data_IF_210394984042
#
_entry.id   IF_210394984042
#
_cell.length_a   1.000
_cell.length_b   1.000
_cell.length_c   1.000
_cell.angle_alpha   90.00
_cell.angle_beta   90.00
_cell.angle_gamma   90.00
#
_symmetry.space_group_name_H-M   'P 1'
#
loop_
_entity.id
_entity.type
_entity.pdbx_description
1 polymer ?
#
# COMPACT_ATOMS: atom_id res chain seq x y z
N UNK A 1 -8.32 1.91 -3.22
CA UNK A 1 -8.20 1.67 -4.30
C UNK A 1 -8.81 0.24 -4.54
N UNK A 2 -10.21 -0.01 -5.24
CA UNK A 2 -11.17 -1.12 -5.68
C UNK A 2 -10.22 -1.64 -6.74
N UNK A 3 -11.02 -2.93 -7.10
CA UNK A 3 -10.65 -3.61 -8.51
C UNK A 3 -11.00 -2.82 -9.39
N UNK A 4 -11.97 -2.09 -9.43
CA UNK A 4 -12.12 -1.34 -10.89
C UNK A 4 -10.81 -0.16 -11.04
N UNK A 5 -10.20 0.31 -9.86
CA UNK A 5 -8.53 1.02 -9.87
C UNK A 5 -7.67 0.43 -10.58
N UNK A 6 -7.84 -0.51 -11.14
CA UNK A 6 -6.80 -1.53 -11.76
C UNK A 6 -6.99 -0.68 -13.03
N UNK A 7 -5.66 -0.58 -13.94
CA UNK A 7 -5.47 -0.18 -15.28
C UNK A 7 -4.11 -1.39 -15.86
N UNK A 8 -4.69 -2.70 -16.53
CA UNK A 8 -3.91 -3.41 -16.98
C UNK A 8 -3.88 -2.90 -18.25
N UNK A 9 -2.52 -2.91 -18.56
CA UNK A 9 -2.31 -2.67 -20.09
C UNK A 9 -1.16 -3.64 -20.76
N UNK A 10 -1.21 -4.40 -21.73
CA UNK A 10 -0.49 -5.47 -22.61
C UNK A 10 -0.17 -4.78 -23.58
N UNK A 11 1.12 -4.21 -24.08
CA UNK A 11 1.80 -3.84 -24.91
C UNK A 11 2.38 -4.39 -25.76
N UNK A 12 2.39 -5.45 -25.88
CA UNK A 12 3.10 -6.74 -26.50
C UNK A 12 2.05 -7.59 -27.50
N UNK A 13 0.94 -8.01 -26.87
CA UNK A 13 -0.20 -8.81 -27.87
C UNK A 13 -0.41 -9.20 -28.68
N UNK A 14 -0.14 -7.79 -29.74
CA UNK A 14 -1.06 -7.17 -30.62
C UNK A 14 0.08 -7.68 -31.72
N UNK A 15 -1.20 -7.93 -32.89
CA UNK A 15 -0.69 -8.44 -34.50
C UNK A 15 -1.09 -7.58 -35.53
N UNK A 16 -1.96 -6.87 -35.32
CA UNK A 16 -2.15 -5.83 -36.46
C UNK A 16 -0.97 -5.40 -37.18
N UNK A 17 -0.98 -5.32 -38.78
CA UNK A 17 0.15 -4.66 -39.23
C UNK A 17 -0.43 -3.28 -39.56
N UNK A 18 0.36 -1.80 -39.25
CA UNK A 18 -0.01 -0.60 -39.72
C UNK A 18 -0.11 -0.78 -41.08
N UNK A 19 -1.33 -0.23 -42.01
CA UNK A 19 -1.77 -0.13 -43.08
C UNK A 19 -0.78 0.72 -44.35
N UNK A 20 -0.04 1.41 -43.44
CA UNK A 20 1.11 1.95 -44.31
C UNK A 20 2.34 1.12 -44.19
N UNK A 21 2.23 -0.15 -43.71
CA UNK A 21 3.55 -1.30 -43.90
C UNK A 21 2.63 -2.39 -44.64
N UNK A 22 3.59 -2.71 -46.55
CA UNK A 22 3.38 -3.37 -46.86
C UNK A 22 3.46 -5.10 -46.03
N UNK A 23 3.03 -5.78 -46.01
CA UNK A 23 3.36 -7.16 -46.02
C UNK A 23 4.49 -7.23 -47.67
N UNK A 24 4.64 -6.97 -48.42
CA UNK A 24 5.84 -7.68 -49.43
C UNK A 24 6.76 -6.47 -49.03
N UNK A 25 6.57 -5.47 -48.06
CA UNK A 25 8.34 -5.07 -47.65
C UNK A 25 9.03 -5.79 -46.77
N UNK A 26 7.99 -6.41 -45.65
CA UNK A 26 8.54 -7.47 -44.89
C UNK A 26 10.03 -8.76 -44.94
N UNK A 27 10.12 -8.53 -44.40
CA UNK A 27 11.66 -9.50 -44.66
C UNK A 27 10.27 -11.32 -44.91
N UNK A 28 11.41 -12.30 -45.53
CA UNK A 28 10.70 -13.37 -45.72
C UNK A 28 10.72 -14.18 -45.01
N UNK A 29 11.52 -14.05 -43.78
CA UNK A 29 11.31 -14.90 -42.56
C UNK A 29 10.55 -13.83 -41.00
N UNK A 30 9.60 -13.33 -41.84
CA UNK A 30 9.18 -12.20 -40.83
C UNK A 30 8.19 -12.99 -39.39
N UNK A 31 7.56 -14.27 -40.68
CA UNK A 31 7.25 -15.25 -39.31
C UNK A 31 7.80 -15.75 -38.39
N UNK A 32 9.14 -15.73 -38.38
CA UNK A 32 9.96 -16.39 -37.39
C UNK A 32 10.32 -15.73 -36.72
N UNK A 33 10.25 -14.03 -37.09
CA UNK A 33 10.31 -12.88 -35.70
C UNK A 33 8.88 -12.69 -34.89
N UNK A 34 8.08 -13.14 -35.17
CA UNK A 34 6.93 -13.48 -34.23
C UNK A 34 6.98 -14.30 -33.33
N UNK A 35 7.51 -15.18 -33.16
CA UNK A 35 7.95 -15.91 -31.79
C UNK A 35 8.35 -15.32 -30.48
N UNK A 36 8.73 -13.69 -30.72
CA UNK A 36 9.16 -12.76 -29.55
C UNK A 36 8.00 -11.72 -29.58
N UNK A 37 6.55 -12.36 -30.05
CA UNK A 37 5.15 -11.40 -29.29
C UNK A 37 4.77 -12.12 -28.04
N UNK A 38 4.15 -11.80 -27.59
CA UNK A 38 3.72 -11.63 -26.05
C UNK A 38 2.44 -12.54 -26.80
N UNK A 39 2.18 -13.50 -27.08
CA UNK A 39 0.79 -14.41 -27.38
C UNK A 39 0.34 -14.45 -26.14
N UNK A 40 -1.66 -14.27 -26.63
CA UNK A 40 -2.34 -14.54 -25.69
C UNK A 40 -2.56 -13.76 -24.64
N UNK A 41 -1.49 -13.03 -24.67
CA UNK A 41 -1.62 -11.86 -22.84
C UNK A 41 -2.77 -11.43 -23.00
N UNK A 42 -3.39 -10.56 -24.29
CA UNK A 42 -5.03 -10.04 -23.96
C UNK A 42 -5.54 -10.84 -23.59
N UNK A 43 -6.20 -12.25 -23.59
CA UNK A 43 -6.99 -13.25 -22.36
C UNK A 43 -6.30 -13.20 -21.25
N UNK A 44 -4.90 -13.50 -20.96
CA UNK A 44 -4.40 -13.92 -19.44
C UNK A 44 -4.42 -12.76 -18.78
N UNK A 45 -4.47 -11.72 -19.10
CA UNK A 45 -4.50 -10.28 -18.64
C UNK A 45 -5.89 -9.67 -18.42
N UNK A 46 -7.14 -10.48 -19.28
CA UNK A 46 -7.97 -10.13 -18.96
C UNK A 46 -8.98 -9.95 -17.72
N UNK A 47 -9.19 -9.16 -16.84
CA UNK A 47 -9.80 -9.28 -15.28
C UNK A 47 -11.29 -8.77 -15.20
N UNK A 48 -11.56 -8.34 -16.24
CA UNK A 48 -12.68 -7.20 -16.10
C UNK A 48 -14.04 -7.66 -16.17
N UNK A 49 -14.53 -8.94 -16.46
CA UNK A 49 -15.46 -9.75 -15.96
C UNK A 49 -15.19 -9.97 -14.46
N UNK A 50 -14.02 -9.73 -13.97
CA UNK A 50 -13.88 -10.21 -12.30
C UNK A 50 -13.58 -9.43 -11.50
N UNK A 51 -12.65 -8.30 -12.28
CA UNK A 51 -12.78 -6.69 -11.27
C UNK A 51 -13.00 -5.39 -11.27
N UNK A 52 -13.72 -5.67 -12.86
CA UNK A 52 -14.76 -4.76 -13.23
C UNK A 52 -13.21 -3.32 -13.98
N UNK A 53 -11.93 -3.89 -14.04
CA UNK A 53 -10.82 -3.27 -13.93
C UNK A 53 -10.94 -2.68 -15.68
N UNK A 54 -9.74 -1.37 -16.11
CA UNK A 54 -9.83 -0.58 -17.32
C UNK A 54 -8.49 -2.01 -17.53
N UNK A 55 -9.04 -1.98 -18.92
CA UNK A 55 -7.67 -2.90 -19.83
C UNK A 55 -7.38 -1.36 -21.00
N UNK A 56 -6.04 -2.11 -21.74
CA UNK A 56 -5.69 -1.05 -22.41
C UNK A 56 -4.71 -2.53 -23.35
N UNK A 57 -4.68 -2.84 -24.78
CA UNK A 57 -4.51 -3.41 -25.24
C UNK A 57 -3.88 -2.93 -26.69
N UNK A 58 -2.37 -3.30 -26.72
CA UNK A 58 -1.95 -2.18 -28.06
C UNK A 58 -2.22 -3.04 -28.75
N UNK A 59 -2.83 -2.88 -30.17
CA UNK A 59 -3.15 -3.60 -31.10
C UNK A 59 -2.67 -4.10 -32.06
N UNK A 60 -1.31 -3.17 -32.36
CA UNK A 60 -0.30 -3.31 -33.36
C UNK A 60 1.05 -4.24 -33.04
N UNK A 61 1.26 -5.22 -33.82
CA UNK A 61 2.81 -6.18 -33.92
C UNK A 61 3.66 -5.41 -33.16
N UNK A 62 4.45 -5.55 -32.14
CA UNK A 62 5.55 -5.31 -31.45
C UNK A 62 6.62 -5.18 -31.82
N UNK A 63 6.71 -6.15 -33.12
CA UNK A 63 8.08 -5.83 -33.60
C UNK A 63 8.26 -4.85 -34.71
N UNK A 64 7.28 -4.74 -34.98
CA UNK A 64 6.56 -3.27 -35.80
C UNK A 64 6.62 -1.96 -35.17
N UNK A 65 6.00 -2.04 -33.80
CA UNK A 65 5.50 -0.59 -33.28
C UNK A 65 5.62 -1.69 -31.98
N UNK A 66 6.77 -1.01 -31.23
CA UNK A 66 7.24 -1.04 -29.59
C UNK A 66 6.58 -0.10 -28.93
N UNK A 67 5.22 -0.57 -28.21
CA UNK A 67 4.49 0.55 -27.75
C UNK A 67 5.55 0.45 -25.45
N UNK A 68 5.96 -0.64 -25.71
CA UNK A 68 7.13 -0.63 -24.14
C UNK A 68 8.76 0.05 -24.40
N UNK A 69 8.64 1.11 -25.64
CA UNK A 69 9.96 1.51 -25.84
C UNK A 69 9.31 3.47 -25.91
N UNK A 70 10.13 4.23 -25.71
CA UNK A 70 9.83 5.57 -25.98
C UNK A 70 9.41 6.05 -26.99
N UNK A 71 8.24 7.05 -26.90
CA UNK A 71 7.87 6.97 -28.22
C UNK A 71 8.95 8.23 -29.04
N UNK A 72 9.91 8.54 -28.61
CA UNK A 72 10.73 10.00 -29.11
C UNK A 72 12.12 8.59 -29.17
N UNK A 73 12.57 7.52 -28.88
CA UNK A 73 13.39 6.84 -29.33
C UNK A 73 12.96 5.54 -30.58
N UNK A 74 13.15 6.85 -31.57
CA UNK A 74 12.60 5.83 -32.59
C UNK A 74 13.58 4.54 -33.41
N UNK A 75 14.37 4.39 -32.70
CA UNK A 75 15.32 3.43 -33.21
C UNK A 75 15.00 1.95 -32.17
N UNK A 76 14.36 2.26 -30.95
CA UNK A 76 13.87 1.24 -30.17
C UNK A 76 12.11 0.97 -30.47
N UNK A 77 11.56 2.10 -30.59
CA UNK A 77 9.97 2.16 -31.05
C UNK A 77 9.66 1.84 -32.09
N UNK A 78 10.32 1.98 -33.01
CA UNK A 78 9.86 1.70 -34.36
C UNK A 78 11.21 0.66 -34.94
N UNK A 79 11.69 -0.07 -34.91
CA UNK A 79 12.83 -0.51 -35.66
C UNK A 79 12.92 -1.71 -36.66
N UNK A 80 14.10 -1.22 -37.77
CA UNK A 80 14.25 -1.88 -38.79
C UNK A 80 14.95 -3.62 -38.42
N UNK A 81 15.51 -3.79 -37.77
CA UNK A 81 16.09 -4.67 -36.87
C UNK A 81 15.25 -5.49 -35.82
N UNK A 82 15.41 -7.12 -35.63
CA UNK A 82 15.08 -7.26 -33.72
C UNK A 82 16.15 -6.96 -33.33
N UNK A 83 15.79 -7.37 -32.05
CA UNK A 83 17.04 -7.36 -31.09
C UNK A 83 18.26 -8.27 -31.14
N UNK A 84 18.06 -9.04 -32.26
CA UNK A 84 19.44 -10.22 -32.58
C UNK A 84 19.80 -9.38 -33.72
N UNK A 85 19.36 -8.20 -33.98
CA UNK A 85 20.05 -7.48 -35.75
C UNK A 85 19.63 -8.24 -36.36
N UNK A 86 18.61 -9.12 -36.87
CA UNK A 86 17.92 -9.61 -37.78
C UNK A 86 16.89 -8.54 -38.92
N UNK A 87 16.71 -7.99 -39.68
CA UNK A 87 16.34 -7.14 -40.71
C UNK A 87 15.04 -7.52 -40.76
N UNK A 88 13.77 -6.52 -40.50
CA UNK A 88 12.83 -6.49 -40.52
C UNK A 88 12.02 -6.30 -41.63
N UNK A 89 12.40 -5.35 -42.61
CA UNK A 89 12.22 -5.06 -43.88
C UNK A 89 13.51 -6.31 -44.83
N UNK A 90 12.84 -5.98 -45.93
CA UNK A 90 13.76 -6.49 -47.17
C UNK A 90 14.53 -5.67 -47.92
N UNK A 91 15.63 -5.95 -48.40
CA UNK A 91 16.98 -5.07 -48.44
C UNK A 91 16.06 -3.91 -49.03
N UNK A 92 16.37 -2.57 -48.93
CA UNK A 92 15.94 -1.37 -50.36
C UNK A 92 14.45 -0.96 -49.35
N UNK A 93 13.81 -1.70 -48.74
CA UNK A 93 12.38 -1.44 -48.21
C UNK A 93 12.44 -0.69 -46.76
N UNK A 94 13.09 -0.99 -46.27
CA UNK A 94 13.43 -0.14 -44.70
C UNK A 94 13.20 1.28 -44.63
N UNK A 95 11.92 1.41 -44.04
CA UNK A 95 11.17 2.81 -43.81
C UNK A 95 12.15 3.58 -43.27
N UNK A 96 11.83 5.10 -44.03
CA UNK A 96 13.33 6.22 -43.57
C UNK A 96 12.54 6.94 -41.89
N UNK A 97 13.64 7.40 -41.38
CA UNK A 97 13.46 7.89 -40.16
C UNK A 97 12.21 8.75 -39.72
N UNK A 98 12.01 9.86 -40.94
CA UNK A 98 10.66 10.62 -41.12
C UNK A 98 9.70 9.78 -41.49
N UNK A 99 9.49 8.54 -41.62
CA UNK A 99 8.20 7.71 -42.08
C UNK A 99 8.29 6.94 -40.22
N UNK A 100 9.31 6.43 -40.03
CA UNK A 100 8.79 5.95 -38.14
C UNK A 100 8.73 7.02 -37.23
N UNK A 101 8.68 7.92 -37.39
CA UNK A 101 8.58 9.35 -36.68
C UNK A 101 7.16 9.58 -36.62
N UNK A 102 6.64 9.49 -37.84
CA UNK A 102 5.56 9.56 -38.14
C UNK A 102 4.38 8.00 -37.69
N UNK A 103 5.13 7.46 -37.74
CA UNK A 103 4.09 6.47 -36.92
C UNK A 103 4.20 6.05 -35.63
N UNK A 104 5.41 6.55 -35.04
CA UNK A 104 5.04 6.82 -33.21
C UNK A 104 4.53 7.87 -33.49
N UNK A 105 4.49 8.73 -33.98
CA UNK A 105 3.37 9.98 -33.56
C UNK A 105 2.13 9.40 -33.50
N UNK A 106 1.68 8.67 -34.48
CA UNK A 106 0.11 8.09 -34.47
C UNK A 106 0.05 7.27 -33.86
N UNK A 107 0.41 6.12 -33.19
CA UNK A 107 0.24 5.37 -32.61
C UNK A 107 0.97 4.70 -31.49
N UNK A 108 2.01 5.42 -31.25
CA UNK A 108 2.74 5.03 -29.64
C UNK A 108 2.07 6.19 -29.11
N UNK A 109 2.58 7.63 -29.43
CA UNK A 109 2.46 8.75 -28.15
C UNK A 109 0.50 8.71 -28.41
N UNK A 110 -0.62 8.30 -28.49
CA UNK A 110 -1.76 8.15 -28.59
C UNK A 110 -1.74 7.10 -27.56
N UNK A 111 -1.20 6.06 -27.32
CA UNK A 111 -1.53 4.75 -26.61
C UNK A 111 -0.74 5.34 -25.15
N UNK A 112 0.32 5.63 -25.07
CA UNK A 112 0.88 6.57 -23.83
C UNK A 112 -0.18 7.43 -23.27
N UNK A 113 -0.78 8.44 -24.40
CA UNK A 113 -1.92 9.32 -23.86
C UNK A 113 -2.69 8.50 -23.15
N UNK A 114 -3.45 7.39 -23.64
CA UNK A 114 -4.39 6.90 -23.13
C UNK A 114 -4.32 6.24 -21.72
N UNK A 115 -2.92 6.09 -21.11
CA UNK A 115 -2.39 5.40 -20.36
C UNK A 115 -2.83 6.41 -19.21
N UNK A 116 -1.78 7.83 -19.59
CA UNK A 116 -2.28 9.00 -18.51
C UNK A 116 -3.47 9.37 -17.96
N UNK A 117 -4.58 9.53 -19.33
CA UNK A 117 -5.75 9.77 -19.38
C UNK A 117 -6.63 8.99 -18.48
N UNK A 118 -6.49 7.25 -18.42
CA UNK A 118 -7.14 6.49 -17.42
C UNK A 118 -6.20 6.62 -16.34
N UNK A 119 -5.23 7.04 -16.03
CA UNK A 119 -4.64 7.62 -14.60
C UNK A 119 -5.66 8.39 -14.39
N UNK A 120 -5.34 9.68 -14.59
CA UNK A 120 -6.33 10.94 -14.47
C UNK A 120 -7.84 10.65 -14.05
N UNK A 121 -8.77 9.37 -15.13
CA UNK A 121 -9.52 9.13 -14.89
C UNK A 121 -9.72 8.43 -13.13
N UNK A 122 -8.68 8.15 -12.73
CA UNK A 122 -8.98 7.17 -11.20
C UNK A 122 -8.55 6.13 -11.18
N UNK A 123 -7.76 5.27 -12.42
CA UNK A 123 -6.91 4.37 -12.08
C UNK A 123 -5.43 4.37 -10.87
N UNK A 124 -5.57 3.52 -9.90
CA UNK A 124 -4.65 3.82 -8.97
C UNK A 124 -3.12 3.00 -8.95
N UNK A 125 -3.42 1.94 -9.68
CA UNK A 125 -2.34 0.81 -10.08
C UNK A 125 -2.51 0.80 -11.81
N UNK A 126 -1.36 0.51 -12.06
CA UNK A 126 -0.78 0.11 -13.04
C UNK A 126 -0.25 -1.62 -13.12
N UNK A 127 -0.97 -2.70 -13.91
CA UNK A 127 -0.47 -3.44 -14.05
C UNK A 127 0.13 -3.69 -15.76
N UNK A 128 1.59 -4.12 -15.78
CA UNK A 128 2.10 -4.14 -17.17
C UNK A 128 2.20 -5.71 -17.00
N UNK A 129 1.35 -6.17 -18.21
CA UNK A 129 1.09 -7.75 -18.57
C UNK A 129 2.19 -8.08 -19.62
N UNK A 130 2.73 -8.83 -19.16
CA UNK A 130 3.63 -9.42 -20.65
C UNK A 130 4.05 -10.96 -20.25
N UNK A 131 4.58 -11.86 -21.29
CA UNK A 131 4.59 -13.12 -21.37
C UNK A 131 6.14 -13.21 -21.79
N UNK A 132 6.88 -14.32 -21.06
CA UNK A 132 8.33 -14.90 -21.45
C UNK A 132 8.51 -16.37 -21.94
N UNK A 133 9.93 -16.58 -22.63
CA UNK A 133 10.08 -17.83 -22.62
C UNK A 133 10.70 -18.26 -21.39
N UNK A 134 11.77 -19.41 -21.36
CA UNK A 134 12.61 -19.73 -20.26
C UNK A 134 14.09 -18.89 -21.28
N UNK A 135 14.49 -17.64 -20.31
CA UNK A 135 15.30 -17.01 -20.72
C UNK A 135 15.85 -15.96 -19.54
N UNK A 136 16.71 -15.63 -19.32
CA UNK A 136 17.13 -14.44 -18.52
C UNK A 136 16.86 -14.44 -17.18
N UNK A 137 17.08 -15.95 -16.34
CA UNK A 137 17.03 -16.40 -15.28
C UNK A 137 15.55 -16.48 -14.87
N UNK A 138 14.59 -16.76 -16.17
CA UNK A 138 13.77 -17.18 -15.82
C UNK A 138 12.98 -18.62 -16.10
N UNK A 139 12.47 -19.54 -15.20
CA UNK A 139 12.34 -20.78 -15.44
C UNK A 139 10.93 -21.21 -16.24
N UNK A 140 10.79 -22.75 -16.64
CA UNK A 140 9.23 -22.92 -17.51
C UNK A 140 8.23 -22.51 -16.59
N UNK A 141 8.58 -22.93 -15.47
CA UNK A 141 7.01 -22.75 -14.60
C UNK A 141 7.35 -21.63 -13.27
N UNK A 142 7.63 -20.39 -13.94
CA UNK A 142 7.76 -18.90 -13.34
C UNK A 142 6.78 -18.05 -13.54
N UNK A 143 6.68 -16.99 -12.93
CA UNK A 143 6.01 -15.62 -12.87
C UNK A 143 7.21 -14.87 -12.28
N UNK A 144 7.40 -14.21 -12.97
CA UNK A 144 8.34 -13.00 -12.05
C UNK A 144 7.87 -11.45 -12.12
N UNK A 145 8.29 -10.65 -11.48
CA UNK A 145 7.35 -9.39 -10.53
C UNK A 145 8.55 -8.47 -10.74
N UNK A 146 8.28 -7.82 -11.35
CA UNK A 146 9.60 -6.26 -11.06
C UNK A 146 8.65 -4.80 -10.85
N UNK A 147 9.19 -4.16 -9.77
CA UNK A 147 9.02 -3.10 -9.36
C UNK A 147 9.95 -1.77 -9.91
N UNK A 148 10.67 -2.31 -10.50
CA UNK A 148 12.06 -1.48 -10.38
C UNK A 148 12.67 -1.65 -11.69
N UNK A 149 13.33 -0.49 -12.55
CA UNK A 149 14.81 -1.03 -13.56
C UNK A 149 15.84 -0.64 -13.18
N UNK A 150 16.86 -0.72 -13.54
CA UNK A 150 18.18 -0.49 -13.80
C UNK A 150 19.13 -0.59 -14.81
N UNK A 151 18.63 0.15 -15.52
CA UNK A 151 19.23 0.14 -17.42
C UNK A 151 20.44 1.13 -17.30
N UNK A 152 21.35 1.00 -18.62
CA UNK A 152 22.57 1.76 -18.95
C UNK A 152 22.35 2.95 -19.18
N UNK A 153 20.82 3.32 -18.95
CA UNK A 153 20.22 5.14 -19.78
C UNK A 153 20.45 6.00 -18.29
N UNK A 154 19.76 4.83 -17.04
CA UNK A 154 20.00 5.25 -15.66
C UNK A 154 20.44 5.89 -15.03
N UNK A 155 20.78 6.88 -14.25
CA UNK A 155 22.19 7.25 -13.26
C UNK A 155 21.55 6.73 -12.05
N UNK A 156 20.40 6.24 -11.79
CA UNK A 156 20.07 5.10 -10.97
C UNK A 156 19.09 4.52 -10.99
N UNK A 157 18.53 3.60 -10.16
CA UNK A 157 17.43 2.40 -10.15
C UNK A 157 16.20 3.61 -10.09
N UNK A 158 15.24 2.96 -11.13
CA UNK A 158 13.58 3.73 -11.49
C UNK A 158 13.06 2.71 -10.74
N UNK A 159 12.38 3.14 -9.48
CA UNK A 159 11.78 2.34 -8.79
C UNK A 159 10.05 3.12 -9.39
N UNK A 160 9.13 2.12 -9.80
CA UNK A 160 7.65 2.04 -9.96
C UNK A 160 6.62 2.10 -8.71
N UNK A 161 6.83 1.24 -7.97
CA UNK A 161 6.15 1.06 -6.67
C UNK A 161 7.05 0.94 -5.53
N UNK A 162 6.55 1.24 -4.23
CA UNK A 162 7.17 0.59 -3.25
C UNK A 162 6.92 -0.67 -2.66
N UNK A 163 7.95 -1.85 -2.33
CA UNK A 163 8.44 -3.03 -2.11
C UNK A 163 7.07 -3.90 -1.51
N UNK A 164 6.13 -3.06 -0.58
CA UNK A 164 4.93 -3.41 0.04
C UNK A 164 4.02 -3.88 -1.34
N UNK A 165 3.65 -3.31 -2.41
CA UNK A 165 2.67 -3.62 -3.11
C UNK A 165 2.96 -4.68 -4.08
N UNK A 166 4.12 -5.13 -4.39
CA UNK A 166 4.63 -5.99 -5.19
C UNK A 166 4.78 -7.72 -4.98
N UNK A 167 5.46 -7.03 -3.04
CA UNK A 167 5.45 -8.74 -2.64
C UNK A 167 4.35 -9.23 -1.65
N UNK A 168 3.81 -7.86 -1.65
CA UNK A 168 1.90 -8.41 -1.07
C UNK A 168 1.25 -9.25 -2.32
N UNK A 169 1.86 -8.68 -3.64
CA UNK A 169 0.73 -9.76 -4.71
C UNK A 169 1.89 -10.73 -4.99
N UNK A 170 3.14 -10.64 -4.87
CA UNK A 170 3.39 -12.09 -4.91
C UNK A 170 3.01 -12.93 -4.28
N UNK A 171 2.97 -12.50 -2.49
CA UNK A 171 3.20 -13.33 -1.73
C UNK A 171 1.31 -14.35 -1.83
N UNK A 172 0.37 -13.52 -1.85
CA UNK A 172 -0.90 -13.57 -2.79
C UNK A 172 -1.04 -14.29 -4.15
N UNK A 173 0.29 -13.95 -5.26
CA UNK A 173 -0.15 -15.53 -5.61
C UNK A 173 0.50 -16.90 -5.63
N UNK A 174 1.39 -17.22 -4.95
CA UNK A 174 1.90 -17.98 -4.29
C UNK A 174 1.36 -18.85 -3.42
N UNK A 175 0.07 -17.82 -2.74
CA UNK A 175 -1.01 -18.78 -1.85
C UNK A 175 -2.36 -19.32 -3.29
N UNK A 176 -2.25 -18.78 -4.17
CA UNK A 176 -3.20 -19.08 -5.39
C UNK A 176 -2.71 -20.07 -6.37
N UNK A 177 -1.55 -20.38 -6.53
CA UNK A 177 -0.81 -20.70 -7.28
C UNK A 177 0.75 -21.53 -6.93
N UNK A 178 0.32 -22.56 -6.07
CA UNK A 178 2.01 -23.14 -5.22
C UNK A 178 2.52 -24.10 -6.25
N UNK A 179 2.60 -24.39 -7.37
CA UNK A 179 2.63 -25.24 -7.62
C UNK A 179 4.00 -24.14 -8.96
N UNK A 180 3.74 -23.09 -9.25
CA UNK A 180 3.72 -21.95 -9.87
C UNK A 180 5.03 -21.06 -8.96
N UNK A 181 6.42 -21.48 -9.57
CA UNK A 181 7.57 -20.04 -8.73
C UNK A 181 7.20 -19.12 -9.23
N UNK A 182 7.07 -17.88 -7.97
CA UNK A 182 7.03 -16.52 -8.29
C UNK A 182 7.93 -16.01 -7.95
N UNK A 183 8.71 -15.13 -8.19
CA UNK A 183 9.85 -14.44 -7.94
C UNK A 183 9.25 -12.58 -8.04
N UNK A 184 10.15 -12.12 -7.52
CA UNK A 184 9.97 -10.66 -7.34
C UNK A 184 11.43 -10.12 -7.29
N UNK A 185 11.90 -9.21 -8.76
CA UNK A 185 12.95 -8.49 -9.31
C UNK A 185 14.15 -9.63 -9.33
N UNK A 186 13.84 -10.78 -9.61
CA UNK A 186 15.19 -11.68 -9.50
C UNK A 186 15.49 -12.36 -10.64
N UNK A 187 15.05 -11.72 -12.29
CA UNK A 187 15.20 -12.07 -13.74
C UNK A 187 16.58 -10.92 -14.04
N UNK A 188 16.92 -11.12 -15.02
CA UNK A 188 17.72 -10.05 -15.69
C UNK A 188 17.26 -8.64 -16.26
N UNK A 189 15.55 -9.20 -16.52
CA UNK A 189 14.83 -7.91 -16.87
C UNK A 189 14.72 -6.70 -16.37
N UNK A 190 15.04 -6.82 -14.88
CA UNK A 190 15.72 -5.52 -14.29
C UNK A 190 16.60 -4.60 -14.96
N UNK A 191 17.28 -5.03 -16.01
CA UNK A 191 18.20 -4.46 -16.94
C UNK A 191 17.64 -4.21 -18.01
N UNK A 192 16.67 -4.48 -18.54
CA UNK A 192 15.89 -3.84 -19.47
C UNK A 192 14.87 -2.48 -19.60
N UNK A 193 14.81 -2.14 -20.20
CA UNK A 193 14.29 -0.77 -20.22
C UNK A 193 12.16 -1.01 -20.62
N UNK A 194 11.88 -1.17 -19.47
CA UNK A 194 10.38 -0.94 -19.62
C UNK A 194 9.15 0.26 -19.57
N UNK A 195 9.51 1.19 -21.08
CA UNK A 195 8.94 2.34 -20.60
C UNK A 195 7.66 2.36 -20.67
N UNK A 196 6.51 1.85 -20.58
CA UNK A 196 5.27 1.42 -19.91
C UNK A 196 5.28 2.39 -18.36
N UNK A 197 6.10 1.34 -17.46
CA UNK A 197 6.09 1.31 -16.32
C UNK A 197 7.53 2.94 -15.80
N UNK A 198 8.24 3.02 -16.64
CA UNK A 198 9.06 4.17 -16.08
C UNK A 198 8.21 5.18 -16.68
N UNK A 199 7.62 5.38 -17.77
CA UNK A 199 6.85 7.04 -18.16
C UNK A 199 5.59 6.89 -17.18
N UNK A 200 4.99 6.06 -16.83
CA UNK A 200 4.33 6.52 -16.25
C UNK A 200 3.39 6.04 -14.88
N UNK A 201 4.78 5.62 -14.20
CA UNK A 201 4.74 5.56 -12.53
C UNK A 201 5.15 6.26 -11.74
N UNK A 202 4.83 5.90 -10.37
CA UNK A 202 5.69 7.06 -9.01
C UNK A 202 5.48 5.64 -8.24
N UNK A 203 6.91 5.96 -7.52
CA UNK A 203 7.19 5.38 -6.29
C UNK A 203 6.29 6.18 -4.91
N UNK A 204 5.05 5.42 -5.04
CA UNK A 204 4.08 5.97 -4.14
C UNK A 204 3.06 5.04 -3.92
N UNK A 205 2.51 4.66 -2.69
CA UNK A 205 1.36 3.61 -2.47
C UNK A 205 0.04 4.30 -3.63
N UNK A 206 0.07 5.66 -3.15
CA UNK A 206 -1.08 5.79 -4.36
C UNK A 206 -0.59 6.52 -5.84
N UNK A 207 -1.51 7.16 -6.64
CA UNK A 207 -1.44 7.99 -7.77
C UNK A 207 -1.04 9.04 -7.49
N UNK A 208 -0.06 10.14 -8.20
CA UNK A 208 0.33 11.36 -8.03
C UNK A 208 -0.09 12.10 -9.27
N UNK A 209 -1.02 13.06 -9.53
CA UNK A 209 -0.83 13.36 -10.99
C UNK A 209 -1.81 12.48 -11.91
N UNK A 210 -0.89 12.15 -13.08
CA UNK A 210 -1.03 11.46 -14.32
C UNK A 210 -0.23 9.84 -13.71
N UNK A 211 -0.02 10.13 -12.62
CA UNK A 211 1.18 8.98 -12.60
C UNK A 211 0.32 8.06 -11.52
N UNK A 212 0.96 6.39 -11.66
CA UNK A 212 0.42 6.05 -10.86
C UNK A 212 1.56 4.61 -9.94
N UNK A 213 1.25 3.76 -8.73
CA UNK A 213 2.72 2.64 -8.68
C UNK A 213 2.34 2.10 -9.60
N UNK A 214 3.30 0.95 -10.04
CA UNK A 214 3.38 -0.26 -11.45
C UNK A 214 3.78 -1.15 -10.70
N UNK A 215 3.63 -1.91 -11.93
CA UNK A 215 4.98 -2.97 -11.56
C UNK A 215 4.35 -4.08 -12.89
N UNK A 216 5.79 -4.91 -13.41
CA UNK A 216 5.65 -5.59 -14.27
C UNK A 216 5.43 -7.06 -13.98
N UNK A 217 4.21 -7.86 -14.69
CA UNK A 217 4.78 -9.13 -14.50
C UNK A 217 4.65 -9.89 -15.82
N UNK A 218 5.76 -10.82 -15.65
CA UNK A 218 6.83 -11.50 -16.50
C UNK A 218 6.17 -13.39 -16.70
N UNK A 219 5.01 -13.82 -17.05
CA UNK A 219 4.47 -15.04 -16.89
C UNK A 219 4.75 -15.92 -17.89
N UNK A 220 5.47 -16.96 -17.87
CA UNK A 220 6.38 -17.85 -18.56
C UNK A 220 5.13 -18.62 -19.34
N UNK A 221 5.44 -18.38 -20.66
CA UNK A 221 4.43 -18.99 -21.82
C UNK A 221 4.18 -20.55 -21.23
N UNK A 222 4.78 -21.10 -20.94
CA UNK A 222 5.29 -23.01 -20.92
C UNK A 222 3.69 -23.13 -19.64
N UNK A 223 3.41 -21.90 -18.97
CA UNK A 223 2.19 -21.56 -17.78
C UNK A 223 0.76 -21.82 -18.53
N UNK A 224 0.61 -21.37 -19.76
CA UNK A 224 -0.45 -20.86 -20.39
C UNK A 224 -0.61 -21.58 -21.89
N UNK A 225 0.73 -22.23 -22.32
CA UNK A 225 0.55 -22.44 -24.06
C UNK A 225 0.79 -24.28 -23.74
N UNK A 226 0.04 -24.60 -24.84
CA UNK A 226 0.32 -26.30 -25.26
C UNK A 226 1.85 -26.58 -25.78
N UNK A 227 2.35 -27.70 -25.70
CA UNK A 227 3.69 -27.87 -26.32
C UNK A 227 3.91 -27.37 -27.80
N UNK A 228 2.59 -27.60 -28.84
CA UNK A 228 2.57 -26.69 -29.66
C UNK A 228 2.15 -25.48 -29.99
N UNK A 229 2.76 -24.61 -29.02
CA UNK A 229 2.35 -23.39 -29.06
C UNK A 229 0.88 -22.74 -29.55
N UNK A 230 -0.14 -23.31 -29.21
CA UNK A 230 -1.40 -23.12 -29.26
C UNK A 230 -2.14 -22.80 -27.76
N UNK A 231 -3.04 -21.83 -27.82
CA UNK A 231 -3.15 -21.32 -26.41
C UNK A 231 -4.23 -22.68 -25.68
N UNK A 232 -3.58 -23.04 -24.46
CA UNK A 232 -4.40 -23.41 -23.17
C UNK A 232 -5.36 -22.71 -22.50
N UNK A 233 -6.53 -23.25 -23.01
CA UNK A 233 -7.84 -22.31 -22.92
C UNK A 233 -8.11 -22.33 -21.09
N UNK A 234 -7.70 -23.68 -20.92
CA UNK A 234 -7.67 -24.31 -19.05
C UNK A 234 -6.89 -23.46 -18.50
N UNK A 235 -5.91 -23.53 -18.73
CA UNK A 235 -4.28 -22.34 -17.94
C UNK A 235 -4.94 -21.14 -18.14
N UNK A 236 -4.96 -20.75 -19.00
CA UNK A 236 -5.55 -19.40 -19.53
C UNK A 236 -6.42 -18.46 -18.25
N UNK A 237 -7.17 -19.80 -18.78
CA UNK A 237 -8.87 -19.42 -17.64
C UNK A 237 -8.11 -19.21 -15.83
N UNK A 238 -7.21 -20.72 -15.49
CA UNK A 238 -6.80 -20.86 -13.98
C UNK A 238 -6.02 -19.39 -13.57
N UNK A 239 -5.01 -18.99 -14.74
CA UNK A 239 -4.15 -17.97 -14.32
C UNK A 239 -4.30 -16.69 -13.91
N UNK A 240 -5.78 -16.27 -15.02
CA UNK A 240 -6.78 -15.02 -14.87
C UNK A 240 -7.24 -14.98 -13.88
N UNK A 241 -7.83 -16.36 -13.27
CA UNK A 241 -8.66 -15.89 -12.31
C UNK A 241 -7.43 -16.11 -10.68
N UNK A 242 -6.36 -16.73 -10.99
CA UNK A 242 -5.52 -16.39 -9.44
C UNK A 242 -4.82 -15.05 -9.78
N UNK A 243 -4.82 -14.08 -10.97
CA UNK A 243 -4.24 -13.11 -11.27
C UNK A 243 -5.21 -12.11 -10.32
N UNK A 244 -6.41 -12.44 -11.05
CA UNK A 244 -7.26 -11.20 -10.43
C UNK A 244 -7.34 -11.37 -8.88
N UNK A 245 -7.94 -12.49 -8.53
CA UNK A 245 -8.31 -12.99 -7.28
C UNK A 245 -6.70 -12.46 -6.39
N UNK A 246 -5.83 -12.92 -6.54
CA UNK A 246 -4.34 -12.51 -5.97
C UNK A 246 -4.21 -10.57 -5.88
N UNK A 247 -4.69 -9.76 -6.96
CA UNK A 247 -5.00 -8.15 -6.85
C UNK A 247 -6.09 -7.48 -5.92
N UNK A 248 -6.65 -8.58 -5.90
CA UNK A 248 -8.30 -7.86 -5.03
C UNK A 248 -7.57 -8.33 -3.73
N UNK A 249 -6.93 -9.70 -3.30
CA UNK A 249 -6.74 -9.38 -1.84
C UNK A 249 -5.62 -8.62 -1.53
N UNK A 250 -4.72 -7.97 -2.45
CA UNK A 250 -3.72 -6.99 -2.37
C UNK A 250 -4.07 -5.94 -2.05
N UNK A 251 -5.15 -5.43 -2.86
CA UNK A 251 -5.66 -3.95 -2.36
C UNK A 251 -6.19 -4.19 -1.27
N UNK A 252 -6.98 -5.26 -0.87
CA UNK A 252 -7.51 -5.18 0.78
C UNK A 252 -6.75 -5.04 1.43
N UNK A 253 -5.59 -5.86 1.30
CA UNK A 253 -5.08 -5.50 2.65
C UNK A 253 -3.76 -4.78 2.74
N UNK A 254 -3.75 -3.92 1.32
CA UNK A 254 -2.72 -2.26 1.41
C UNK A 254 -3.66 -1.41 2.18
N UNK A 255 -5.38 -1.78 1.98
CA UNK A 255 -5.95 -0.34 2.39
C UNK A 255 -5.93 -0.90 4.10
N UNK A 256 -6.23 -2.26 4.36
CA UNK A 256 -6.33 -2.21 5.80
C UNK A 256 -5.19 -1.75 6.61
N UNK A 257 -4.07 -2.12 5.81
CA UNK A 257 -2.86 -1.45 6.38
C UNK A 257 -3.13 -0.30 6.63
N UNK A 258 -3.06 0.63 5.57
CA UNK A 258 -3.58 2.07 5.70
C UNK A 258 -4.40 2.30 6.69
N UNK A 259 -4.83 1.59 7.04
CA UNK A 259 -6.19 2.04 8.26
C UNK A 259 -5.90 1.78 9.70
N UNK A 260 -4.59 1.52 9.94
CA UNK A 260 -3.61 1.74 11.19
C UNK A 260 -3.23 2.78 11.38
N UNK A 261 -4.01 3.50 11.41
CA UNK A 261 -3.84 5.18 11.93
C UNK A 261 -3.82 4.87 13.11
N UNK A 262 -2.19 5.39 13.78
CA UNK A 262 -1.87 5.91 14.84
C UNK A 262 -1.93 6.92 15.35
N UNK A 263 -2.39 8.41 16.06
CA UNK A 263 -2.08 9.45 16.46
C UNK A 263 -0.77 8.91 17.42
N UNK A 264 -0.09 10.56 16.71
CA UNK A 264 1.55 10.56 16.76
C UNK A 264 1.86 11.12 18.28
N UNK A 265 1.84 10.82 19.32
CA UNK A 265 2.28 11.34 20.86
C UNK A 265 3.38 11.04 21.19
N UNK A 266 3.91 11.99 21.87
CA UNK A 266 4.69 12.64 22.33
C UNK A 266 5.10 11.82 23.50
N UNK A 267 6.49 10.66 23.84
CA UNK A 267 6.15 9.51 24.79
C UNK A 267 6.41 10.27 26.05
N UNK A 268 5.61 9.86 27.08
CA UNK A 268 4.93 10.32 28.03
C UNK A 268 5.79 9.14 29.61
N UNK A 269 6.77 8.92 30.04
CA UNK A 269 7.15 7.67 31.21
C UNK A 269 6.74 8.98 32.62
N UNK A 270 5.30 8.34 32.78
CA UNK A 270 5.13 8.39 34.64
C UNK A 270 6.50 8.17 35.66
N UNK A 271 6.73 9.16 36.75
CA UNK A 271 8.21 9.03 37.35
C UNK A 271 8.11 8.07 38.75
N UNK A 272 6.03 8.25 39.36
CA UNK A 272 5.59 7.52 40.28
C UNK A 272 5.00 6.59 40.10
N UNK A 273 4.60 5.56 40.61
CA UNK A 273 3.53 4.45 40.36
C UNK A 273 2.58 4.64 40.79
N UNK A 274 1.99 6.06 41.19
CA UNK A 274 0.68 6.66 41.43
C UNK A 274 0.69 7.96 40.71
N UNK A 275 1.32 8.13 40.09
CA UNK A 275 1.17 9.79 38.73
C UNK A 275 1.04 9.63 37.19
N UNK A 276 0.54 7.94 37.08
CA UNK A 276 0.00 7.51 35.50
C UNK A 276 -1.12 9.00 35.01
N UNK A 277 -2.40 9.18 36.05
CA UNK A 277 -3.20 9.95 35.11
C UNK A 277 -2.53 11.71 34.91
N UNK A 278 -1.39 12.14 36.00
CA UNK A 278 -0.95 13.35 35.38
C UNK A 278 -0.09 12.94 34.16
N UNK A 279 0.88 12.03 33.89
CA UNK A 279 1.77 12.16 32.82
C UNK A 279 0.41 11.72 32.03
N UNK A 280 -0.62 11.12 31.74
CA UNK A 280 -1.77 11.43 30.39
C UNK A 280 -2.08 12.18 30.23
N UNK A 281 -2.36 13.06 31.37
CA UNK A 281 -3.23 14.26 31.04
C UNK A 281 -2.04 15.20 30.17
N UNK A 282 -0.91 15.22 30.66
CA UNK A 282 0.06 16.24 30.03
C UNK A 282 0.69 15.66 28.50
N UNK A 283 0.71 14.23 28.56
CA UNK A 283 1.06 13.86 27.33
C UNK A 283 -0.09 14.43 26.26
N UNK A 284 -1.34 13.98 26.61
CA UNK A 284 -2.18 14.83 25.70
C UNK A 284 -2.56 16.07 25.71
N UNK A 285 -2.40 17.06 26.51
CA UNK A 285 -2.03 18.69 26.49
C UNK A 285 -1.25 18.73 25.27
N UNK A 286 -0.22 18.47 25.88
CA UNK A 286 1.21 18.26 25.03
C UNK A 286 0.81 18.21 22.86
N UNK A 287 0.02 17.25 22.97
CA UNK A 287 -0.66 16.80 21.77
C UNK A 287 -1.51 17.49 21.10
N UNK A 288 -1.62 18.58 21.75
CA UNK A 288 -2.57 19.83 21.38
C UNK A 288 -1.82 21.08 21.34
N UNK A 289 -0.80 21.19 21.78
CA UNK A 289 0.27 22.16 21.94
C UNK A 289 0.46 22.93 23.68
N UNK A 290 0.03 22.32 24.09
CA UNK A 290 -0.45 22.83 25.43
C UNK A 290 0.78 22.25 26.39
N UNK A 291 1.72 22.90 26.72
CA UNK A 291 3.07 22.49 27.03
C UNK A 291 2.34 23.27 29.13
N UNK A 292 2.51 22.36 30.03
CA UNK A 292 1.94 22.47 31.31
C UNK A 292 3.55 22.00 32.30
N UNK A 293 3.37 22.49 33.02
CA UNK A 293 4.65 22.29 34.44
C UNK A 293 3.65 21.19 35.04
N UNK A 294 5.04 20.06 35.31
CA UNK A 294 4.28 18.97 35.60
C UNK A 294 4.21 19.03 37.38
N UNK A 295 5.14 19.85 38.15
CA UNK A 295 5.09 20.13 39.40
C UNK A 295 3.59 20.79 39.66
N UNK A 296 3.38 21.97 38.98
CA UNK A 296 1.91 22.30 39.28
C UNK A 296 1.07 21.66 38.27
N UNK A 297 1.01 20.69 37.86
CA UNK A 297 0.00 19.55 37.01
C UNK A 297 -0.31 19.01 38.58
N UNK A 298 0.41 17.92 38.69
CA UNK A 298 0.27 17.35 40.10
C UNK A 298 -0.09 18.04 41.28
N UNK A 299 -0.03 19.24 41.65
CA UNK A 299 -0.43 19.91 42.47
C UNK A 299 -2.11 20.52 42.37
N UNK A 300 -2.27 20.72 41.04
CA UNK A 300 -3.89 21.04 40.67
C UNK A 300 -4.78 19.79 40.72
N UNK A 301 -4.15 18.53 40.46
CA UNK A 301 -4.34 17.44 40.36
C UNK A 301 -4.87 16.77 41.72
N UNK A 302 -4.45 17.11 42.09
CA UNK A 302 -3.99 16.62 44.11
C UNK A 302 -3.63 15.38 43.97
N UNK A 303 -2.65 14.67 43.13
CA UNK A 303 -2.31 13.28 42.88
C UNK A 303 -1.43 12.71 44.26
N UNK A 304 -2.00 11.94 44.85
CA UNK A 304 -1.13 11.00 45.98
C UNK A 304 -0.93 9.88 46.11
N UNK A 305 -0.15 9.26 46.68
CA UNK A 305 0.23 7.96 46.46
C UNK A 305 -1.04 6.96 47.13
N UNK A 306 -1.53 7.41 47.87
CA UNK A 306 -2.55 6.49 48.59
C UNK A 306 -4.26 6.83 47.48
N UNK A 307 -4.46 7.54 46.67
CA UNK A 307 -5.62 7.38 45.80
C UNK A 307 -5.22 7.90 44.69
N UNK A 308 -3.86 7.59 43.97
CA UNK A 308 -3.47 8.24 42.54
C UNK A 308 -4.12 9.74 42.39
N UNK A 309 -4.78 9.54 41.08
CA UNK A 309 -4.99 10.43 40.58
C UNK A 309 -6.67 11.08 40.03
N UNK A 310 -7.24 11.82 40.52
CA UNK A 310 -8.69 11.59 40.46
C UNK A 310 -9.34 12.07 39.57
N UNK A 311 -10.36 11.08 38.56
CA UNK A 311 -10.78 11.93 37.18
C UNK A 311 -11.71 12.84 37.20
N UNK A 312 -12.26 13.48 38.43
CA UNK A 312 -13.10 14.93 38.42
C UNK A 312 -11.92 16.23 38.07
N UNK A 313 -10.70 16.08 39.02
CA UNK A 313 -9.43 16.64 39.17
C UNK A 313 -8.76 16.70 37.75
N UNK A 314 -8.45 15.89 36.63
CA UNK A 314 -8.15 15.82 35.51
C UNK A 314 -8.98 16.78 34.69
N UNK A 315 -10.43 16.36 34.64
CA UNK A 315 -11.74 17.40 33.97
C UNK A 315 -11.23 18.74 33.87
N UNK A 316 -11.47 19.26 35.90
CA UNK A 316 -11.23 20.53 35.95
C UNK A 316 -9.93 21.29 35.74
N UNK A 317 -8.59 20.10 35.88
CA UNK A 317 -7.51 21.03 35.14
C UNK A 317 -7.59 21.38 33.62
N UNK A 318 -7.89 19.91 32.83
CA UNK A 318 -8.01 20.39 31.21
C UNK A 318 -8.82 21.53 31.11
N UNK A 319 -10.46 21.62 31.63
CA UNK A 319 -10.54 22.50 31.24
C UNK A 319 -10.20 24.31 31.79
N UNK A 320 -9.85 24.03 32.96
CA UNK A 320 -8.82 25.55 32.89
C UNK A 320 -7.43 26.40 31.81
N UNK A 321 -7.75 25.07 31.06
CA UNK A 321 -6.06 25.11 30.33
C UNK A 321 -6.61 25.69 29.00
N UNK A 322 -8.29 25.80 28.87
CA UNK A 322 -9.27 25.76 27.89
C UNK A 322 -9.62 24.90 26.85
N UNK A 323 -9.76 23.54 27.54
CA UNK A 323 -10.32 22.18 26.39
C UNK A 323 -11.58 22.48 26.93
N UNK A 324 -12.54 22.12 26.04
CA UNK A 324 -13.70 21.02 25.93
C UNK A 324 -13.23 19.62 26.29
N UNK A 325 -13.94 19.57 27.33
CA UNK A 325 -13.53 18.17 27.82
C UNK A 325 -15.10 17.16 27.83
N UNK A 326 -14.86 16.17 27.14
CA UNK A 326 -16.12 15.07 27.24
C UNK A 326 -15.54 13.48 28.27
N UNK A 327 -16.05 13.31 29.04
CA UNK A 327 -16.18 12.42 29.84
C UNK A 327 -17.19 11.60 30.38
N UNK A 328 -16.60 10.36 31.17
CA UNK A 328 -17.27 9.73 31.78
C UNK A 328 -17.29 8.42 31.94
N UNK A 329 -18.14 7.33 32.72
CA UNK A 329 -18.30 6.05 33.04
C UNK A 329 -19.43 5.43 31.65
N UNK A 330 -19.24 4.02 31.81
CA UNK A 330 -20.10 3.46 30.34
C UNK A 330 -20.01 3.97 29.26
N UNK A 331 -18.84 4.15 28.81
CA UNK A 331 -18.66 4.76 27.45
C UNK A 331 -18.42 2.85 27.01
N UNK A 332 -18.91 3.28 25.71
CA UNK A 332 -18.90 2.15 24.91
C UNK A 332 -17.76 1.93 24.14
N UNK A 333 -17.41 0.73 23.45
CA UNK A 333 -15.64 0.44 22.91
C UNK A 333 -15.85 1.14 21.09
N UNK A 334 -17.18 1.35 20.82
CA UNK A 334 -17.16 2.21 19.68
C UNK A 334 -17.22 3.65 19.37
N UNK A 335 -17.74 4.45 20.75
CA UNK A 335 -17.43 5.53 20.89
C UNK A 335 -15.50 6.07 21.37
N UNK A 336 -15.09 5.35 21.66
CA UNK A 336 -13.82 5.11 21.88
C UNK A 336 -12.97 5.21 20.69
N UNK A 337 -13.32 3.83 19.94
CA UNK A 337 -12.97 4.02 18.04
C UNK A 337 -13.32 5.08 17.35
N UNK A 338 -14.33 5.72 17.51
CA UNK A 338 -14.81 6.70 16.96
C UNK A 338 -13.97 8.22 17.33
N UNK A 339 -13.23 8.00 18.59
CA UNK A 339 -12.48 9.54 18.54
C UNK A 339 -11.13 9.43 18.22
N UNK A 340 -10.37 7.85 18.54
CA UNK A 340 -9.42 7.39 17.70
C UNK A 340 -9.37 7.70 16.37
N UNK A 341 -10.08 7.19 15.48
CA UNK A 341 -9.99 6.55 14.05
C UNK A 341 -10.73 8.46 13.64
N UNK A 342 -10.90 9.54 14.40
CA UNK A 342 -10.63 10.98 13.97
C UNK A 342 -9.19 12.02 14.23
N UNK A 343 -8.45 10.70 14.72
CA UNK A 343 -7.23 11.62 15.69
C UNK A 343 -7.37 12.46 17.09
N UNK A 344 -8.10 11.77 17.60
CA UNK A 344 -8.40 12.32 19.18
C UNK A 344 -8.01 11.44 19.70
N UNK A 345 -7.30 11.11 21.03
CA UNK A 345 -6.62 10.58 21.62
C UNK A 345 -7.42 10.18 22.67
N UNK A 346 -7.44 9.14 23.56
CA UNK A 346 -8.93 8.41 24.44
C UNK A 346 -8.15 8.13 25.62
N UNK A 347 -8.36 9.24 27.18
CA UNK A 347 -7.35 8.77 28.15
C UNK A 347 -8.69 7.75 28.25
N UNK A 348 -7.98 6.56 29.03
CA UNK A 348 -9.02 5.16 29.89
C UNK A 348 -8.10 4.69 31.02
N UNK A 349 -9.45 4.57 31.80
CA UNK A 349 -9.07 4.18 33.23
C UNK A 349 -9.40 2.20 33.64
N UNK A 350 -8.13 1.63 33.76
CA UNK A 350 -8.46 -0.01 33.19
C UNK A 350 -6.72 -0.62 34.50
N UNK A 351 -7.76 -2.01 34.41
CA UNK A 351 -6.60 -2.64 35.43
C UNK A 351 -5.41 -3.14 34.50
N UNK A 352 -4.14 -2.67 34.79
CA UNK A 352 -2.72 -3.21 34.51
C UNK A 352 -1.81 -4.02 35.34
N UNK A 353 -0.70 -4.09 34.74
CA UNK A 353 0.82 -4.10 35.37
C UNK A 353 0.61 -4.86 37.00
N UNK A 354 -0.24 -5.95 37.11
CA UNK A 354 -0.33 -6.73 38.50
C UNK A 354 0.67 -7.30 38.47
N UNK A 355 1.18 -8.07 39.39
CA UNK A 355 2.25 -8.80 40.02
C UNK A 355 2.73 -9.89 39.40
N UNK A 356 1.47 -10.59 39.04
CA UNK A 356 1.53 -12.14 38.61
C UNK A 356 0.50 -12.39 37.21
N UNK A 357 0.48 -13.44 36.52
CA UNK A 357 -0.36 -14.22 35.71
C UNK A 357 -2.01 -13.70 35.44
N UNK A 358 -2.48 -13.51 35.22
CA UNK A 358 -3.78 -12.79 35.05
C UNK A 358 -4.67 -13.36 34.02
N UNK A 359 -5.70 -14.02 34.10
CA UNK A 359 -6.54 -14.67 33.54
C UNK A 359 -7.64 -13.26 33.02
N UNK A 360 -8.17 -13.86 31.93
CA UNK A 360 -9.06 -12.60 31.28
C UNK A 360 -10.14 -12.74 32.57
N UNK A 361 -10.51 -13.75 33.25
CA UNK A 361 -11.50 -13.67 34.78
C UNK A 361 -11.29 -13.35 35.96
N UNK A 362 -9.61 -13.18 35.71
CA UNK A 362 -9.05 -12.41 37.14
C UNK A 362 -9.30 -11.19 36.93
N UNK A 363 -8.88 -10.65 35.69
CA UNK A 363 -8.95 -9.02 35.57
C UNK A 363 -10.68 -8.54 35.32
N UNK A 364 -11.58 -9.07 35.44
CA UNK A 364 -12.53 -8.93 35.26
C UNK A 364 -13.03 -8.62 37.12
N UNK A 365 -12.19 -9.58 37.97
CA UNK A 365 -12.52 -9.01 39.79
C UNK A 365 -11.60 -8.42 39.99
N UNK A 366 -10.78 -8.19 39.60
CA UNK A 366 -9.25 -7.32 40.02
C UNK A 366 -9.90 -5.91 40.31
N UNK A 367 -9.91 -4.97 41.24
CA UNK A 367 -9.64 -3.63 41.33
C UNK A 367 -8.86 -2.74 42.09
N UNK A 368 -7.62 -3.41 41.70
CA UNK A 368 -6.41 -3.20 43.19
C UNK A 368 -5.23 -2.35 42.25
N UNK A 369 -5.46 -2.74 41.15
CA UNK A 369 -4.52 -2.32 40.02
C UNK A 369 -4.76 -1.26 39.02
N UNK A 370 -5.47 -0.39 39.25
CA UNK A 370 -6.05 0.67 38.27
C UNK A 370 -4.87 1.58 37.67
N UNK A 371 -4.78 1.98 36.97
CA UNK A 371 -3.93 2.65 35.65
C UNK A 371 -4.57 3.41 34.44
N UNK A 372 -4.35 4.40 34.35
CA UNK A 372 -4.84 5.43 33.26
C UNK A 372 -3.41 4.96 31.74
N UNK A 373 -4.39 5.00 30.87
CA UNK A 373 -3.52 4.63 29.44
C UNK A 373 -4.11 5.53 28.89
N UNK A 374 -3.78 5.85 27.57
CA UNK A 374 -4.40 6.55 25.99
C UNK A 374 -4.24 5.80 24.92
N UNK A 375 -5.72 5.58 24.90
CA UNK A 375 -6.13 4.79 23.40
C UNK A 375 -5.40 5.47 22.39
N UNK A 376 -4.62 5.62 21.43
CA UNK A 376 -3.84 6.27 20.37
C UNK A 376 -4.01 5.08 19.02
N UNK A 377 -4.95 4.38 18.83
CA UNK A 377 -4.58 3.62 17.42
C UNK A 377 -5.71 2.18 17.53
N UNK A 378 -5.76 1.53 16.56
CA UNK A 378 -6.94 0.79 16.58
C UNK A 378 -5.53 -0.08 15.29
N UNK A 379 -6.25 -1.15 15.62
CA UNK A 379 -5.61 -2.77 13.98
C UNK A 379 -6.34 -3.60 14.66
N UNK A 380 -7.07 -3.89 13.51
CA UNK A 380 -8.41 -5.16 14.12
C UNK A 380 -9.16 -5.02 15.37
N UNK A 381 -8.77 -6.02 15.73
CA UNK A 381 -9.48 -6.32 16.94
C UNK A 381 -8.31 -5.97 17.74
N UNK A 382 -6.99 -5.29 18.22
CA UNK A 382 -6.27 -4.58 18.99
C UNK A 382 -6.33 -3.10 19.07
N UNK A 383 -6.32 -2.97 20.25
CA UNK A 383 -6.04 -1.20 20.67
C UNK A 383 -4.64 -1.09 21.42
N UNK A 384 -4.01 0.32 20.52
CA UNK A 384 -2.74 0.14 20.62
C UNK A 384 -2.93 1.51 21.83
N UNK A 385 -1.89 1.49 22.40
CA UNK A 385 -2.34 2.64 23.96
C UNK A 385 -0.05 3.19 23.70
N UNK A 386 -0.65 5.06 24.47
CA UNK A 386 0.78 5.16 25.02
C UNK A 386 0.62 5.22 26.49
N UNK A 387 1.42 4.27 27.11
CA UNK A 387 1.41 3.67 28.31
C UNK A 387 2.38 4.49 29.24
N UNK A 388 2.15 5.54 30.34
CA UNK A 388 2.94 5.92 31.18
C UNK A 388 3.88 5.24 31.99
N UNK A 389 3.08 4.05 32.29
CA UNK A 389 3.97 3.03 32.98
C UNK A 389 5.57 2.89 32.25
N UNK A 390 5.29 3.33 30.93
CA UNK A 390 6.86 2.49 29.75
C UNK A 390 6.65 3.05 29.02
N UNK A 391 8.36 3.31 28.30
CA UNK A 391 8.35 4.13 27.30
C UNK A 391 7.61 3.67 26.23
N UNK A 392 7.56 2.45 26.24
CA UNK A 392 6.73 1.43 24.56
C UNK A 392 5.62 1.74 24.57
N UNK A 393 5.01 1.79 23.56
CA UNK A 393 3.50 1.48 22.91
C UNK A 393 3.37 0.22 23.37
N UNK A 394 2.12 -0.09 24.20
CA UNK A 394 1.50 -0.86 24.96
C UNK A 394 0.24 -1.69 24.07
N UNK A 395 -0.63 -2.40 23.82
CA UNK A 395 -1.04 -2.99 23.15
C UNK A 395 -2.24 -3.88 23.62
N UNK A 396 -3.24 -3.87 23.72
CA UNK A 396 -4.40 -5.16 24.21
C UNK A 396 -5.34 -5.51 23.28
N UNK A 397 -6.21 -6.69 23.35
CA UNK A 397 -7.38 -7.10 22.69
C UNK A 397 -8.32 -6.70 22.97
N UNK A 398 -9.10 -6.64 22.44
CA UNK A 398 -10.64 -5.77 22.83
C UNK A 398 -11.12 -6.33 23.85
N UNK A 399 -11.33 -7.75 23.62
CA UNK A 399 -12.08 -8.48 24.75
C UNK A 399 -10.85 -8.38 26.03
N UNK A 400 -9.83 -8.29 25.85
CA UNK A 400 -9.26 -8.07 26.95
C UNK A 400 -9.41 -6.34 27.59
N UNK A 401 -8.91 -5.68 26.70
CA UNK A 401 -9.34 -4.01 27.36
C UNK A 401 -10.85 -4.18 28.11
N UNK A 402 -11.82 -4.69 27.24
CA UNK A 402 -13.34 -4.98 27.63
C UNK A 402 -13.30 -5.40 29.58
N UNK A 403 -12.72 -6.48 29.43
CA UNK A 403 -12.17 -7.37 30.70
C UNK A 403 -11.65 -6.47 32.17
N UNK A 404 -10.74 -5.33 31.29
CA UNK A 404 -10.38 -4.52 32.30
C UNK A 404 -10.44 -3.28 32.64
N UNK A 405 -11.62 -3.04 31.40
CA UNK A 405 -11.79 -1.25 31.64
C UNK A 405 -12.37 -1.08 33.31
N UNK A 406 -12.20 -1.00 34.04
CA UNK A 406 -12.79 -0.50 35.39
C UNK A 406 -12.10 -0.29 36.44
N UNK A 407 -12.09 0.44 37.21
CA UNK A 407 -11.48 1.03 38.39
C UNK A 407 -12.25 1.15 39.59
N UNK A 408 -11.78 1.19 41.02
CA UNK A 408 -12.41 1.80 41.97
C UNK A 408 -11.51 3.24 42.79
N UNK A 409 -12.22 4.61 43.37
CA UNK A 409 -11.83 5.36 44.06
C UNK A 409 -11.68 4.01 45.21
N UNK A 410 -10.29 3.67 46.24
CA UNK A 410 -10.32 3.56 47.52
C UNK A 410 -10.42 4.54 48.48
N UNK A 411 -10.57 5.50 48.36
CA UNK A 411 -11.66 6.49 49.49
C UNK A 411 -12.67 7.01 49.71
N UNK A 412 -13.29 7.01 48.26
CA UNK A 412 -15.09 7.04 48.01
C UNK A 412 -15.88 6.05 47.64
N UNK A 413 -15.38 4.77 47.29
CA UNK A 413 -15.41 3.57 46.79
C UNK A 413 -16.63 3.47 45.84
N UNK A 414 -16.05 4.96 45.01
CA UNK A 414 -17.17 5.17 43.68
C UNK A 414 -15.89 3.88 42.85
N UNK A 415 -17.22 3.47 41.67
CA UNK A 415 -16.49 2.90 40.91
C UNK A 415 -16.68 3.48 39.52
N UNK A 416 -15.43 3.41 38.81
CA UNK A 416 -15.39 4.02 37.48
C UNK A 416 -15.65 2.59 36.31
N UNK A 417 -16.56 2.06 35.80
CA UNK A 417 -16.38 1.46 34.92
C UNK A 417 -16.99 1.88 33.49
N UNK A 418 -15.74 1.55 32.90
CA UNK A 418 -15.54 2.09 31.00
C UNK A 418 -15.41 3.28 31.30
N UNK A 419 -14.43 4.05 32.27
CA UNK A 419 -14.22 5.22 32.20
C UNK A 419 -13.74 5.53 30.57
N UNK A 420 -13.81 7.06 30.00
CA UNK A 420 -13.20 7.64 28.77
C UNK A 420 -13.17 9.13 29.15
N UNK A 421 -12.27 9.54 28.74
CA UNK A 421 -11.86 11.06 28.59
C UNK A 421 -11.21 11.45 26.78
N UNK A 422 -11.80 12.84 27.14
CA UNK A 422 -11.09 13.58 25.54
C UNK A 422 -11.00 14.41 25.96
N UNK A 423 -9.83 15.36 25.23
CA UNK A 423 -9.77 16.84 25.13
C UNK A 423 -10.02 17.42 24.14
N UNK A 424 -11.26 18.26 23.77
CA UNK A 424 -11.54 19.18 22.62
C UNK A 424 -11.48 20.50 22.57
N UNK A 425 -11.74 20.91 21.24
CA UNK A 425 -12.03 22.88 21.39
C UNK A 425 -10.21 23.08 20.56
N UNK A 426 -9.19 22.01 20.63
CA UNK A 426 -7.91 22.40 20.07
C UNK A 426 -8.17 22.19 18.95
N UNK A 427 -6.79 22.48 18.32
CA UNK A 427 -6.55 21.08 16.80
C UNK A 427 -5.00 20.69 17.54
N UNK A 428 -4.50 19.59 16.76
CA UNK A 428 -3.15 19.18 17.27
C UNK A 428 -2.41 20.00 16.66
N UNK A 429 -0.65 19.91 17.86
CA UNK A 429 -0.14 20.96 17.28
C UNK A 429 1.13 20.29 15.75
N UNK A 430 1.22 21.36 15.46
CA UNK A 430 1.83 20.79 13.97
C UNK A 430 3.23 20.94 14.61
N UNK A 431 4.11 19.84 14.15
CA UNK A 431 5.53 20.30 14.76
C UNK A 431 5.66 21.08 13.31
N UNK A 432 6.53 22.26 13.74
CA UNK A 432 7.20 23.36 13.02
C UNK A 432 8.86 23.52 13.73
N UNK A 433 9.59 23.91 12.43
CA UNK A 433 11.17 23.95 12.86
C UNK A 433 10.86 25.28 13.38
N UNK A 434 11.30 25.81 14.65
CA UNK A 434 11.14 27.19 15.14
C UNK A 434 12.63 27.70 15.44
N UNK A 435 13.23 28.73 14.97
CA UNK A 435 14.21 29.94 15.68
C UNK A 435 14.55 29.67 17.69
N UNK A 436 15.84 28.95 17.73
CA UNK A 436 16.05 29.04 18.68
C UNK A 436 16.45 30.57 19.69
N UNK A 437 15.87 31.40 19.92
CA UNK A 437 16.09 32.68 20.88
C UNK A 437 16.98 32.39 21.51
#
# INVERSE_FOLDING_TARGET
MTGSDVLVVVPHGGVVIPPEISLEDLTDDFTSLLKNVDWFTQWLYDFRDILANRQLVFPYCSILLDANRDPADIDECVPVKDVFGRPIYRSAYEPSASMRAAWSDKYLKPFHRSIEENISAGAGLIFDGHSTVTARGIADNQIDLMNFQHTSRDEKPVYYCPDVIVETYAAELRKQLPDVHVTVNASEYVTVHGHVCAAHSVNAIKRIGARAPAFIQETNERLFKNEDGTPNVGQINRLRRAFAESLFQTIQSLQESQKVAMIDLHIGKQIYDYDCGVQALQTVMAYYGVEVDRDELVQALGTTEEGGTPPQAMIAAAQSYGFEVKSGTQWSLNQVKQYVDTGTPVIVLLQAWAERYMTIDDWRRDWDNGHYAIVIGLNKDVLLFEDPATIRRTWLREREFLARWHDIDTRTSEKYEHFGMVLLGKQPAKLSLEHMD
#
